data_IF_919162040495
#
_entry.id   IF_919162040495
#
_cell.length_a   1.000
_cell.length_b   1.000
_cell.length_c   1.000
_cell.angle_alpha   90.00
_cell.angle_beta   90.00
_cell.angle_gamma   90.00
#
_symmetry.space_group_name_H-M   'P 1'
#
loop_
_entity.id
_entity.type
_entity.pdbx_description
1 polymer ?
#
# COMPACT_ATOMS: atom_id res chain seq x y z
N UNK A 1 -58.29 -7.40 14.13
CA UNK A 1 -56.79 -6.94 13.73
C UNK A 1 -56.42 -5.95 15.19
N UNK A 2 -54.76 -6.47 15.27
CA UNK A 2 -54.24 -5.96 16.27
C UNK A 2 -54.50 -4.50 16.32
N UNK A 3 -54.13 -3.51 17.19
CA UNK A 3 -54.32 -2.08 17.48
C UNK A 3 -52.29 -1.77 16.89
N UNK A 4 -52.79 -0.82 15.83
CA UNK A 4 -51.75 -0.26 15.17
C UNK A 4 -50.28 0.71 16.24
N UNK A 5 -51.19 0.48 17.07
CA UNK A 5 -50.15 1.30 18.68
C UNK A 5 -49.01 0.22 18.87
N UNK A 6 -49.11 -1.15 18.85
CA UNK A 6 -47.94 -2.06 19.55
C UNK A 6 -46.94 -2.27 18.15
N UNK A 7 -47.21 -2.42 17.20
CA UNK A 7 -46.25 -2.52 16.02
C UNK A 7 -45.18 -1.52 16.18
N UNK A 8 -45.99 0.00 16.66
CA UNK A 8 -44.53 1.76 16.84
C UNK A 8 -44.21 1.14 18.14
N UNK A 9 -44.79 0.92 19.12
CA UNK A 9 -43.99 0.12 20.26
C UNK A 9 -42.89 -0.85 19.74
N UNK A 10 -43.20 -1.63 19.28
CA UNK A 10 -42.20 -2.42 19.22
C UNK A 10 -40.99 -2.04 17.90
N UNK A 11 -41.49 -1.54 17.16
CA UNK A 11 -40.27 -1.08 15.92
C UNK A 11 -39.27 0.55 16.74
N UNK A 12 -39.77 1.33 17.36
CA UNK A 12 -39.62 1.82 18.59
C UNK A 12 -38.46 1.31 19.25
N UNK A 13 -38.57 0.12 20.07
CA UNK A 13 -37.82 -0.92 21.00
C UNK A 13 -36.81 -1.36 19.84
N UNK A 14 -37.05 -1.59 18.82
CA UNK A 14 -35.78 -2.18 18.09
C UNK A 14 -35.17 -1.02 17.88
N UNK A 15 -35.36 -0.17 17.12
CA UNK A 15 -34.61 1.37 16.43
C UNK A 15 -33.88 1.64 17.72
N UNK A 16 -34.28 1.43 18.98
CA UNK A 16 -33.39 2.10 19.94
C UNK A 16 -32.25 1.17 20.67
N UNK A 17 -32.85 -0.18 20.03
CA UNK A 17 -31.69 -1.22 20.68
C UNK A 17 -30.54 -1.78 19.34
N UNK A 18 -30.78 -1.17 18.35
CA UNK A 18 -29.98 -1.15 17.33
C UNK A 18 -29.12 0.84 17.15
N UNK A 19 -29.74 1.51 17.76
CA UNK A 19 -29.00 2.97 18.22
C UNK A 19 -28.30 2.26 19.26
N UNK A 20 -28.21 1.70 20.48
CA UNK A 20 -27.55 1.49 21.39
C UNK A 20 -26.23 0.23 20.92
N UNK A 21 -26.59 -0.35 20.53
CA UNK A 21 -25.46 -1.44 19.68
C UNK A 21 -24.54 -1.31 18.66
N UNK A 22 -25.25 0.08 17.72
CA UNK A 22 -24.48 0.92 16.84
C UNK A 22 -23.71 1.67 17.92
N UNK A 23 -24.33 2.37 18.64
CA UNK A 23 -23.13 3.83 19.51
C UNK A 23 -22.33 2.24 20.28
N UNK A 24 -22.60 1.42 21.14
CA UNK A 24 -21.35 0.74 21.70
C UNK A 24 -20.54 0.11 21.00
N UNK A 25 -20.91 -0.40 19.79
CA UNK A 25 -19.69 -0.58 18.24
C UNK A 25 -19.18 0.58 17.73
N UNK A 26 -19.55 1.75 17.53
CA UNK A 26 -18.96 2.44 17.47
C UNK A 26 -17.72 3.49 18.79
N UNK A 27 -18.31 3.71 19.80
CA UNK A 27 -17.04 3.78 20.84
C UNK A 27 -16.19 2.58 20.70
N UNK A 28 -16.27 1.26 20.40
CA UNK A 28 -15.14 0.56 20.43
C UNK A 28 -13.94 0.94 19.39
N UNK A 29 -14.98 1.03 18.02
CA UNK A 29 -14.33 1.21 16.72
C UNK A 29 -13.19 2.58 17.03
N UNK A 30 -14.21 3.46 17.92
CA UNK A 30 -13.42 4.34 17.93
C UNK A 30 -11.96 4.61 18.92
N UNK A 31 -12.34 3.94 20.01
CA UNK A 31 -10.89 3.40 21.24
C UNK A 31 -9.80 2.52 19.85
N UNK A 32 -10.52 1.54 19.47
CA UNK A 32 -9.33 0.75 18.46
C UNK A 32 -8.70 1.79 17.32
N UNK A 33 -9.49 2.67 16.70
CA UNK A 33 -8.78 3.62 15.80
C UNK A 33 -8.08 4.54 16.42
N UNK A 34 -8.06 5.04 17.58
CA UNK A 34 -6.93 6.08 18.29
C UNK A 34 -5.86 5.19 18.29
N UNK A 35 -6.43 4.20 19.31
CA UNK A 35 -4.37 2.85 19.41
C UNK A 35 -3.95 2.76 17.59
N UNK A 36 -4.74 2.27 17.30
CA UNK A 36 -4.32 2.03 15.92
C UNK A 36 -3.58 2.81 15.13
N UNK A 37 -4.66 3.63 15.08
CA UNK A 37 -4.06 5.46 14.27
C UNK A 37 -2.53 5.87 14.99
N UNK A 38 -2.55 5.60 16.70
CA UNK A 38 -1.06 5.88 17.30
C UNK A 38 0.09 5.17 16.77
N UNK A 39 -0.56 3.69 16.58
CA UNK A 39 0.90 2.73 16.58
C UNK A 39 1.06 2.95 15.32
N UNK A 40 0.13 3.44 13.94
CA UNK A 40 0.38 2.98 12.65
C UNK A 40 0.94 4.48 12.39
N UNK A 41 0.75 5.86 13.03
CA UNK A 41 1.38 7.12 12.79
C UNK A 41 3.38 6.57 13.18
N UNK A 42 3.37 5.84 14.67
CA UNK A 42 4.63 6.00 15.28
C UNK A 42 5.34 5.39 14.38
N UNK A 43 4.96 4.17 13.72
CA UNK A 43 5.62 3.22 12.67
C UNK A 43 6.14 4.00 11.21
N UNK A 44 5.04 4.62 10.68
CA UNK A 44 5.34 5.72 9.50
C UNK A 44 6.53 6.76 10.05
N UNK A 45 6.14 7.22 11.06
CA UNK A 45 7.23 7.91 11.68
C UNK A 45 8.90 7.77 11.86
N UNK A 46 8.85 6.47 12.18
CA UNK A 46 10.04 5.92 12.18
C UNK A 46 10.44 5.17 10.77
N UNK A 47 9.70 4.92 10.31
CA UNK A 47 9.75 4.48 8.74
C UNK A 47 10.25 5.65 8.07
N UNK A 48 9.80 6.83 8.19
CA UNK A 48 10.45 7.78 7.23
C UNK A 48 11.68 8.14 7.84
N UNK A 49 11.78 8.32 9.73
CA UNK A 49 13.08 9.25 9.87
C UNK A 49 14.31 7.74 9.58
N UNK A 50 14.23 6.79 9.28
CA UNK A 50 15.03 5.07 8.90
C UNK A 50 15.19 5.81 7.55
N UNK A 51 14.48 5.96 6.63
CA UNK A 51 14.26 6.64 5.36
C UNK A 51 15.54 7.70 5.21
N UNK A 52 14.85 8.65 6.12
CA UNK A 52 15.63 10.14 5.79
C UNK A 52 17.16 9.69 6.22
N UNK A 53 17.58 8.98 7.29
CA UNK A 53 18.75 8.53 7.84
C UNK A 53 19.65 7.72 6.74
N UNK A 54 19.18 6.46 6.07
CA UNK A 54 19.23 6.05 4.72
C UNK A 54 19.76 6.77 3.66
N UNK A 55 18.72 7.61 3.47
CA UNK A 55 18.94 8.42 2.31
C UNK A 55 20.48 9.46 2.65
N UNK A 56 20.48 10.47 4.00
CA UNK A 56 21.49 10.58 4.30
C UNK A 56 22.93 9.92 4.33
N UNK A 57 22.77 9.01 5.05
CA UNK A 57 24.25 8.12 4.79
C UNK A 57 24.66 7.60 3.86
N UNK A 58 23.43 7.22 2.49
CA UNK A 58 24.36 6.91 1.15
C UNK A 58 24.57 8.55 0.37
N UNK A 59 24.46 9.25 0.80
CA UNK A 59 24.57 10.90 -0.17
C UNK A 59 25.84 11.05 0.94
N UNK A 60 26.69 10.71 2.15
CA UNK A 60 27.58 10.73 2.77
C UNK A 60 28.53 9.72 2.54
N UNK A 61 27.92 8.22 2.31
CA UNK A 61 28.94 6.89 2.07
C UNK A 61 29.33 6.97 0.68
N UNK A 62 28.58 6.90 -0.33
CA UNK A 62 29.05 6.73 -2.00
C UNK A 62 30.08 7.52 -2.41
N UNK A 63 29.99 9.32 -2.09
CA UNK A 63 31.06 9.77 -2.51
C UNK A 63 32.44 9.85 -1.74
N UNK A 64 32.00 9.30 -0.56
CA UNK A 64 33.61 9.01 0.36
C UNK A 64 33.72 7.41 -0.23
N UNK A 65 33.72 6.72 -0.64
CA UNK A 65 33.56 5.24 -1.44
C UNK A 65 34.44 5.37 -2.57
N UNK A 66 33.66 6.53 -3.25
CA UNK A 66 34.11 6.90 -4.46
C UNK A 66 35.88 7.38 -4.47
N UNK A 67 36.04 8.28 -3.37
CA UNK A 67 37.12 9.02 -2.89
C UNK A 67 38.17 7.60 -2.27
N UNK A 68 37.68 7.08 -1.16
CA UNK A 68 38.59 5.95 -1.15
C UNK A 68 39.08 5.23 -2.10
N UNK A 69 38.25 4.86 -3.19
CA UNK A 69 38.37 3.87 -4.58
C UNK A 69 39.44 4.45 -4.74
N UNK A 70 39.22 5.89 -5.49
CA UNK A 70 40.73 6.47 -6.10
C UNK A 70 41.65 6.84 -5.67
N UNK A 71 41.57 7.26 -4.40
CA UNK A 71 42.95 7.27 -3.72
C UNK A 71 43.77 6.09 -4.06
N UNK A 72 43.15 5.01 -3.40
CA UNK A 72 43.53 3.84 -3.36
C UNK A 72 44.06 2.83 -4.55
N UNK A 73 43.32 3.74 -5.32
CA UNK A 73 44.22 3.33 -7.30
C UNK A 73 44.85 4.19 -7.68
N UNK A 74 44.64 5.04 -7.16
CA UNK A 74 45.43 6.41 -7.84
C UNK A 74 44.42 7.10 -9.05
N UNK A 75 44.00 6.49 -9.04
CA UNK A 75 42.77 6.57 -10.18
C UNK A 75 42.35 8.09 -9.87
N UNK A 76 41.90 9.45 -11.02
CA UNK A 76 41.21 10.42 -11.00
C UNK A 76 39.69 9.92 -10.48
N UNK A 77 39.15 10.85 -9.68
CA UNK A 77 38.02 10.80 -9.01
C UNK A 77 36.95 10.37 -10.24
N UNK A 78 36.80 11.19 -10.94
CA UNK A 78 35.84 11.11 -12.22
C UNK A 78 35.73 10.05 -12.86
N UNK A 79 36.83 9.14 -12.82
CA UNK A 79 36.61 7.66 -13.65
C UNK A 79 35.60 6.62 -12.80
N UNK A 80 35.84 6.60 -11.34
CA UNK A 80 35.80 6.32 -10.35
C UNK A 80 34.37 6.52 -10.17
N UNK A 81 33.09 8.07 -10.12
CA UNK A 81 32.51 8.22 -10.34
C UNK A 81 31.03 8.01 -10.86
N UNK A 82 32.10 7.72 -12.42
CA UNK A 82 31.63 7.75 -14.17
C UNK A 82 31.23 5.78 -13.88
N UNK A 83 32.41 4.70 -13.51
CA UNK A 83 32.18 4.03 -12.81
C UNK A 83 30.74 3.64 -12.06
N UNK A 84 30.67 4.19 -10.77
CA UNK A 84 29.45 4.10 -9.81
C UNK A 84 28.15 4.89 -10.99
N UNK A 85 27.94 5.58 -10.91
CA UNK A 85 27.10 5.59 -12.07
C UNK A 85 26.49 4.69 -12.73
N UNK A 86 27.65 3.91 -14.15
CA UNK A 86 26.95 3.16 -15.12
C UNK A 86 26.37 1.67 -14.16
N UNK A 87 27.12 1.44 -13.21
CA UNK A 87 26.73 0.48 -12.34
C UNK A 87 25.14 0.45 -11.72
N UNK A 88 24.59 2.00 -10.96
CA UNK A 88 23.68 2.22 -10.40
C UNK A 88 22.65 2.25 -12.00
N UNK A 89 22.82 2.86 -12.81
CA UNK A 89 21.94 2.71 -14.36
C UNK A 89 21.76 1.12 -14.75
N UNK A 90 22.63 0.42 -14.79
CA UNK A 90 23.06 -1.00 -14.92
C UNK A 90 21.88 -1.56 -14.37
N UNK A 91 21.75 -1.71 -13.10
CA UNK A 91 20.83 -2.17 -12.04
C UNK A 91 19.58 -1.54 -12.30
N UNK A 92 19.35 -0.31 -12.66
CA UNK A 92 18.12 0.43 -12.85
C UNK A 92 17.38 -0.07 -13.78
N UNK A 93 18.20 -0.38 -15.06
CA UNK A 93 18.21 -1.06 -15.86
C UNK A 93 17.19 -2.37 -15.93
N UNK A 94 17.87 -3.35 -14.93
CA UNK A 94 18.00 -4.32 -14.84
C UNK A 94 16.60 -4.59 -14.10
N UNK A 95 16.29 -3.60 -12.91
CA UNK A 95 14.71 -3.52 -12.26
C UNK A 95 14.09 -3.08 -13.13
N UNK A 96 14.16 -1.96 -14.23
CA UNK A 96 12.88 -1.46 -15.36
C UNK A 96 12.23 -2.74 -15.85
N UNK A 97 13.53 -3.69 -16.11
CA UNK A 97 13.32 -4.71 -17.35
C UNK A 97 12.40 -5.63 -16.22
N UNK A 98 12.90 -6.36 -15.16
CA UNK A 98 12.21 -7.15 -14.36
C UNK A 98 10.99 -6.63 -14.01
N UNK A 99 10.52 -5.32 -13.64
CA UNK A 99 9.31 -4.48 -13.62
C UNK A 99 8.40 -5.10 -14.67
N UNK A 100 9.41 -4.71 -15.74
CA UNK A 100 8.10 -4.39 -17.35
C UNK A 100 7.83 -6.12 -17.20
N UNK A 101 8.98 -6.97 -17.16
CA UNK A 101 8.50 -8.18 -17.55
C UNK A 101 7.05 -8.81 -16.63
N UNK A 102 7.26 -8.58 -15.34
CA UNK A 102 6.27 -8.78 -14.19
C UNK A 102 4.73 -7.73 -14.46
N UNK A 103 5.16 -6.41 -14.71
CA UNK A 103 3.75 -5.81 -15.33
C UNK A 103 3.48 -6.76 -16.57
N UNK A 104 4.32 -7.47 -17.51
CA UNK A 104 3.88 -8.01 -18.50
C UNK A 104 3.04 -9.33 -18.19
N UNK A 105 3.59 -9.99 -16.79
CA UNK A 105 2.85 -10.84 -16.48
C UNK A 105 1.70 -10.70 -15.69
N UNK A 106 1.59 -9.84 -14.97
CA UNK A 106 -0.02 -8.81 -14.83
C UNK A 106 -1.07 -9.04 -15.76
N UNK A 107 -0.29 -8.85 -17.34
CA UNK A 107 -1.71 -8.54 -18.00
C UNK A 107 -1.98 -9.82 -18.25
N UNK A 108 -1.53 -11.20 -17.68
CA UNK A 108 -2.78 -12.46 -17.22
C UNK A 108 -3.75 -11.98 -16.29
N UNK A 109 -3.76 -11.30 -15.50
CA UNK A 109 -4.54 -10.69 -14.82
C UNK A 109 -5.89 -10.06 -15.35
N UNK A 110 -5.35 -9.43 -16.59
CA UNK A 110 -6.30 -8.74 -17.26
C UNK A 110 -7.32 -10.00 -17.86
N UNK A 111 -7.06 -10.61 -18.95
CA UNK A 111 -7.68 -11.93 -18.99
C UNK A 111 -8.51 -12.45 -18.15
N UNK A 112 -7.76 -12.63 -16.95
CA UNK A 112 -8.50 -13.34 -16.05
C UNK A 112 -9.46 -12.42 -15.17
N UNK A 113 -9.62 -10.71 -14.94
CA UNK A 113 -10.89 -9.44 -14.78
C UNK A 113 -11.73 -10.13 -15.74
N UNK A 114 -10.82 -10.24 -17.47
CA UNK A 114 -11.88 -10.32 -18.74
C UNK A 114 -13.15 -11.69 -18.79
N UNK A 115 -12.21 -12.54 -18.02
CA UNK A 115 -13.16 -13.99 -17.97
C UNK A 115 -13.72 -13.32 -17.13
N UNK A 116 -13.80 -13.24 -15.72
CA UNK A 116 -14.87 -13.00 -14.60
C UNK A 116 -16.21 -11.96 -15.02
N UNK A 117 -15.68 -10.65 -15.84
CA UNK A 117 -16.95 -9.96 -16.39
C UNK A 117 -17.65 -10.27 -17.13
N UNK A 118 -17.27 -11.63 -18.04
CA UNK A 118 -17.65 -12.14 -19.24
C UNK A 118 -18.99 -12.99 -18.24
N UNK A 119 -18.38 -13.79 -17.61
CA UNK A 119 -19.31 -14.73 -16.22
C UNK A 119 -20.46 -13.75 -15.95
N UNK A 120 -20.00 -12.52 -15.32
CA UNK A 120 -21.45 -11.64 -14.69
C UNK A 120 -21.72 -11.53 -15.40
N UNK A 121 -21.51 -11.37 -17.24
CA UNK A 121 -22.32 -10.82 -17.81
C UNK A 121 -23.16 -11.74 -18.44
N UNK A 122 -22.51 -13.44 -18.31
CA UNK A 122 -23.71 -14.43 -18.41
C UNK A 122 -24.54 -14.75 -17.68
N UNK A 123 -24.29 -14.88 -16.27
CA UNK A 123 -25.02 -14.22 -15.10
C UNK A 123 -26.40 -13.93 -15.07
N UNK A 124 -25.94 -12.38 -14.84
CA UNK A 124 -26.99 -11.39 -15.24
C UNK A 124 -27.99 -11.92 -16.70
N UNK A 125 -27.28 -12.01 -17.63
CA UNK A 125 -28.35 -12.29 -18.76
C UNK A 125 -29.52 -13.76 -18.70
N UNK A 126 -28.91 -14.96 -17.72
CA UNK A 126 -29.21 -15.87 -17.67
C UNK A 126 -30.65 -15.67 -16.93
N UNK A 127 -30.64 -14.38 -15.81
CA UNK A 127 -31.52 -13.96 -14.68
C UNK A 127 -32.54 -13.18 -14.99
N UNK A 128 -32.34 -12.80 -16.43
CA UNK A 128 -33.58 -11.93 -17.53
C UNK A 128 -34.11 -12.75 -17.98
N UNK A 129 -34.08 -14.14 -18.09
CA UNK A 129 -34.92 -15.04 -18.84
C UNK A 129 -35.67 -15.89 -17.88
#
# INVERSE_FOLDING_TARGET
MPPASEERASASGLLRSIALYVEARGRLLHIEGQEAGARLSGMIGMFMLGLAALIIGWMLAAPALVWIIAETNGWHWTRVALAGAGIHLFLALLLLAGLKSRLRSTQFFEDSFNQFRRDREWLASNKNK
#
